data_IF_237800627207
#
_entry.id   IF_237800627207
#
_cell.length_a   1.000
_cell.length_b   1.000
_cell.length_c   1.000
_cell.angle_alpha   90.00
_cell.angle_beta   90.00
_cell.angle_gamma   90.00
#
_symmetry.space_group_name_H-M   'P 1'
#
loop_
_entity.id
_entity.type
_entity.pdbx_description
1 polymer ?
#
# COMPACT_ATOMS: atom_id res chain seq x y z
N UNK A 1 4.06 29.13 9.86
CA UNK A 1 3.20 28.54 8.90
C UNK A 1 3.29 27.17 8.65
N UNK A 2 1.90 26.40 9.60
CA UNK A 2 1.66 24.74 9.39
C UNK A 2 1.82 24.89 7.65
N UNK A 3 2.76 24.30 7.16
CA UNK A 3 1.99 23.65 5.20
C UNK A 3 1.30 22.71 5.49
N UNK A 4 0.18 22.88 5.05
CA UNK A 4 -0.90 21.59 5.03
C UNK A 4 -0.19 20.67 4.24
N UNK A 5 -0.19 19.49 5.23
CA UNK A 5 0.28 18.58 4.30
C UNK A 5 -0.83 17.84 3.49
N UNK A 6 -0.79 18.25 2.30
CA UNK A 6 -1.23 17.49 1.11
C UNK A 6 -1.59 16.19 1.35
N UNK A 7 -2.92 15.24 1.71
CA UNK A 7 -3.26 14.14 2.08
C UNK A 7 -3.72 13.01 0.81
N UNK A 8 -3.01 12.27 0.44
CA UNK A 8 -3.04 11.07 -1.00
C UNK A 8 -3.42 10.49 -0.20
N UNK A 9 -4.33 9.81 -0.66
CA UNK A 9 -5.20 8.90 -0.74
C UNK A 9 -4.39 7.59 -1.28
N UNK A 10 -4.27 6.10 -0.78
CA UNK A 10 -3.41 4.87 -1.05
C UNK A 10 -3.45 4.57 -2.74
N UNK A 11 -4.89 4.80 -3.68
CA UNK A 11 -4.83 4.75 -4.97
C UNK A 11 -3.77 5.91 -5.46
N UNK A 12 -4.06 7.14 -5.75
CA UNK A 12 -3.22 8.17 -5.55
C UNK A 12 -1.69 8.04 -5.48
N UNK A 13 -1.03 6.99 -4.15
CA UNK A 13 0.25 7.24 -4.26
C UNK A 13 0.70 6.01 -5.22
N UNK A 14 -0.15 5.02 -5.35
CA UNK A 14 0.20 3.92 -6.15
C UNK A 14 0.00 4.32 -7.23
N UNK A 15 -0.58 5.46 -8.41
CA UNK A 15 -0.39 5.89 -9.45
C UNK A 15 0.53 6.38 -9.58
N UNK A 16 0.92 7.31 -8.55
CA UNK A 16 2.38 8.43 -8.74
C UNK A 16 3.08 6.98 -8.95
N UNK A 17 3.44 6.50 -7.89
CA UNK A 17 4.79 5.15 -8.15
C UNK A 17 4.53 4.51 -9.87
N UNK A 18 3.39 4.29 -10.45
CA UNK A 18 3.12 3.18 -11.36
C UNK A 18 3.88 4.51 -12.26
N UNK A 19 3.53 6.04 -12.77
CA UNK A 19 4.35 6.67 -13.66
C UNK A 19 5.81 6.26 -13.28
N UNK A 20 6.42 6.88 -12.68
CA UNK A 20 7.96 6.66 -12.43
C UNK A 20 8.23 5.17 -12.72
N UNK A 21 8.14 4.10 -12.28
CA UNK A 21 8.55 2.90 -12.33
C UNK A 21 7.87 2.16 -13.72
N UNK A 22 6.83 2.40 -13.91
CA UNK A 22 6.20 1.44 -14.88
C UNK A 22 6.21 2.42 -16.22
N UNK A 23 5.96 3.82 -16.22
CA UNK A 23 6.06 4.64 -17.82
C UNK A 23 7.74 5.35 -17.78
N UNK A 24 8.43 5.23 -16.75
CA UNK A 24 9.39 5.81 -16.70
C UNK A 24 9.93 7.30 -16.51
N UNK A 25 8.58 8.00 -16.23
CA UNK A 25 8.67 9.26 -15.30
C UNK A 25 9.67 9.52 -14.89
N UNK A 26 10.64 10.80 -15.24
CA UNK A 26 11.45 10.80 -13.87
C UNK A 26 10.97 11.21 -12.53
N UNK A 27 12.17 10.73 -11.86
CA UNK A 27 11.73 11.48 -10.16
C UNK A 27 11.83 12.93 -9.65
N UNK A 28 12.33 13.53 -10.65
CA UNK A 28 12.52 14.93 -10.51
C UNK A 28 11.11 16.08 -10.55
N UNK A 29 10.21 15.55 -11.93
CA UNK A 29 9.55 15.70 -12.59
C UNK A 29 8.14 15.61 -12.20
N UNK A 30 8.32 14.15 -11.48
CA UNK A 30 6.96 13.93 -10.64
C UNK A 30 6.84 14.33 -9.41
N UNK A 31 8.15 14.45 -8.48
CA UNK A 31 8.82 15.51 -7.08
C UNK A 31 7.95 16.49 -7.45
N UNK A 32 8.34 17.36 -8.73
CA UNK A 32 8.10 18.83 -9.14
C UNK A 32 6.29 18.66 -9.10
N UNK A 33 5.87 17.99 -10.42
CA UNK A 33 4.53 18.05 -10.65
C UNK A 33 3.31 17.62 -9.70
N UNK A 34 4.02 16.58 -8.76
CA UNK A 34 2.87 16.61 -7.57
C UNK A 34 2.97 17.26 -5.71
N UNK A 35 4.44 18.42 -6.44
CA UNK A 35 4.53 18.89 -5.15
C UNK A 35 4.73 17.91 -3.81
N UNK A 36 5.66 16.88 -4.39
CA UNK A 36 6.51 15.51 -3.57
C UNK A 36 7.65 15.47 -3.00
N UNK A 37 8.07 15.61 -1.91
CA UNK A 37 9.61 15.30 -1.59
C UNK A 37 10.37 13.89 -1.40
N UNK A 38 11.06 14.11 -2.44
CA UNK A 38 11.59 12.44 -3.00
C UNK A 38 11.75 11.68 -1.53
N UNK A 39 12.13 11.99 -0.09
CA UNK A 39 11.97 10.78 0.85
C UNK A 39 10.20 10.04 0.80
N UNK A 40 9.62 11.05 0.73
CA UNK A 40 8.17 10.62 0.77
C UNK A 40 8.42 9.43 -0.18
N UNK A 41 8.71 9.51 -1.45
CA UNK A 41 8.33 8.92 -2.87
C UNK A 41 9.05 7.36 -2.60
N UNK A 42 10.26 7.79 -1.50
CA UNK A 42 11.01 6.58 -1.67
C UNK A 42 10.72 5.69 -0.12
N UNK A 43 10.06 6.61 0.80
CA UNK A 43 9.01 5.58 1.66
C UNK A 43 8.03 4.52 1.44
N UNK A 44 7.23 5.71 0.18
CA UNK A 44 6.09 4.82 -0.18
C UNK A 44 6.38 3.88 -1.31
N UNK A 45 7.69 3.65 -2.10
CA UNK A 45 8.19 2.85 -2.77
C UNK A 45 8.53 1.99 -2.01
N UNK A 46 9.49 1.93 -0.95
CA UNK A 46 9.32 0.73 0.00
C UNK A 46 8.16 -0.29 0.52
N UNK A 47 6.97 0.97 1.39
CA UNK A 47 6.06 0.20 1.81
C UNK A 47 4.82 -0.28 0.76
N UNK A 48 5.11 0.15 -0.40
CA UNK A 48 4.58 -0.92 -1.56
C UNK A 48 4.66 -1.95 -2.27
N UNK A 49 6.43 -2.01 -2.19
CA UNK A 49 6.96 -3.69 -2.14
C UNK A 49 6.73 -4.74 -1.43
N UNK A 50 7.13 -4.09 0.00
CA UNK A 50 7.01 -4.65 1.39
C UNK A 50 5.64 -5.43 1.74
N UNK A 51 4.39 -4.56 1.33
CA UNK A 51 2.88 -4.60 1.44
C UNK A 51 2.59 -5.70 0.44
N UNK A 52 2.96 -4.98 -0.65
CA UNK A 52 2.62 -5.58 -2.18
C UNK A 52 3.08 -6.83 -2.41
N UNK A 53 3.80 -7.69 -2.03
CA UNK A 53 4.04 -8.85 -1.63
C UNK A 53 2.62 -9.59 -1.04
N UNK A 54 2.52 -9.02 -0.13
CA UNK A 54 1.39 -9.75 0.82
C UNK A 54 -0.18 -9.64 0.25
N UNK A 55 -0.28 -8.75 -0.90
CA UNK A 55 -1.31 -8.80 -1.96
C UNK A 55 -1.36 -9.84 -3.03
N UNK A 56 -0.46 -11.11 -2.64
CA UNK A 56 -0.06 -11.87 -3.63
C UNK A 56 -0.04 -13.26 -2.95
N UNK A 57 0.23 -13.00 -2.01
CA UNK A 57 0.32 -13.93 -0.36
C UNK A 57 -1.23 -14.39 -0.61
N UNK A 58 -1.37 -15.33 -1.17
CA UNK A 58 -2.86 -15.84 -1.17
C UNK A 58 -3.36 -16.01 0.25
N UNK A 59 -4.40 -15.35 1.17
CA UNK A 59 -4.32 -15.48 1.92
C UNK A 59 -4.44 -16.91 2.80
N UNK A 60 -4.14 -16.66 4.13
CA UNK A 60 -4.27 -18.21 4.72
C UNK A 60 -5.88 -18.25 5.06
N UNK A 61 -6.57 -18.27 4.29
CA UNK A 61 -8.30 -18.41 4.27
C UNK A 61 -8.50 -19.99 4.65
N UNK A 62 -7.58 -20.58 5.09
CA UNK A 62 -7.78 -21.88 5.32
C UNK A 62 -7.37 -21.58 7.40
N UNK A 63 -7.12 -20.96 7.64
CA UNK A 63 -6.71 -20.55 9.21
C UNK A 63 -8.03 -19.76 9.73
N UNK A 64 -8.58 -18.97 9.23
CA UNK A 64 -9.10 -17.64 10.02
C UNK A 64 -10.97 -18.74 10.34
N UNK A 65 -11.21 -19.48 8.53
CA UNK A 65 -12.28 -20.05 8.12
C UNK A 65 -12.13 -21.31 9.11
N UNK A 66 -11.44 -22.08 9.72
CA UNK A 66 -10.52 -23.00 10.73
C UNK A 66 -10.89 -22.70 12.24
N UNK A 67 -10.79 -21.39 12.53
CA UNK A 67 -10.10 -20.92 13.83
C UNK A 67 -12.20 -20.54 13.78
N UNK A 68 -12.79 -20.28 12.95
CA UNK A 68 -14.75 -19.59 13.10
C UNK A 68 -15.31 -21.05 12.95
N UNK A 69 -15.06 -21.98 12.55
CA UNK A 69 -15.40 -23.19 12.46
C UNK A 69 -15.50 -23.97 13.61
N UNK A 70 -14.01 -23.71 14.48
CA UNK A 70 -13.94 -24.45 15.76
C UNK A 70 -14.30 -23.69 17.02
N UNK A 71 -14.45 -22.48 16.86
CA UNK A 71 -15.42 -21.73 17.93
C UNK A 71 -16.79 -21.78 17.63
N UNK A 72 -17.67 -21.79 16.40
CA UNK A 72 -19.11 -22.49 16.06
C UNK A 72 -19.26 -23.76 16.76
N UNK A 73 -18.04 -24.76 16.14
CA UNK A 73 -18.50 -26.79 17.08
C UNK A 73 -18.09 -26.47 18.45
N UNK A 74 -17.86 -25.84 19.32
CA UNK A 74 -17.24 -25.41 20.66
C UNK A 74 -18.78 -24.98 21.35
N UNK A 75 -19.16 -23.56 20.53
CA UNK A 75 -20.32 -22.96 21.45
C UNK A 75 -21.92 -24.05 21.03
N UNK A 76 -21.53 -25.19 20.17
CA UNK A 76 -23.39 -25.59 20.13
C UNK A 76 -23.00 -27.30 20.79
N UNK A 77 -22.27 -27.47 21.97
CA UNK A 77 -22.13 -28.38 23.21
C UNK A 77 -22.37 -27.98 24.35
#
# INVERSE_FOLDING_TARGET
MAKRRRKYTAEQKVAILKEHLVEGRRLSDLCDAYDLHPTVFYRWQKEFFEKGARAFEKEVEGRTKKLEQKIAKLEKK
#
